data_IF_592156072610
#
_entry.id   IF_592156072610
#
_cell.length_a   1.000
_cell.length_b   1.000
_cell.length_c   1.000
_cell.angle_alpha   90.00
_cell.angle_beta   90.00
_cell.angle_gamma   90.00
#
_symmetry.space_group_name_H-M   'P 1'
#
loop_
_entity.id
_entity.type
_entity.pdbx_description
1 polymer ?
#
# COMPACT_ATOMS: atom_id res chain seq x y z
N UNK A 1 -14.99 12.62 -9.04
CA UNK A 1 -14.40 12.70 -8.07
C UNK A 1 -13.99 11.46 -7.31
N UNK A 2 -12.58 10.63 -7.81
CA UNK A 2 -13.03 9.37 -6.81
C UNK A 2 -12.52 9.46 -5.17
N UNK A 3 -13.96 9.09 -4.62
CA UNK A 3 -13.78 9.55 -2.96
C UNK A 3 -12.98 8.64 -2.36
N UNK A 4 -11.79 9.07 -1.86
CA UNK A 4 -11.10 8.31 -1.05
C UNK A 4 -11.17 8.06 -0.09
N UNK A 5 -12.07 7.01 1.31
CA UNK A 5 -12.67 6.67 2.28
C UNK A 5 -11.91 6.38 3.47
N UNK A 6 -11.65 7.20 4.37
CA UNK A 6 -11.27 7.12 5.79
C UNK A 6 -11.93 5.77 6.85
N UNK A 7 -11.52 4.73 7.63
CA UNK A 7 -11.96 3.78 7.82
C UNK A 7 -10.75 3.74 9.22
N UNK A 8 -11.41 3.11 9.86
CA UNK A 8 -10.71 2.51 11.58
C UNK A 8 -10.30 1.32 10.91
N UNK A 9 -9.50 0.89 11.69
CA UNK A 9 -9.17 -0.90 11.73
C UNK A 9 -8.15 -0.80 13.03
N UNK A 10 -8.77 -1.04 14.25
CA UNK A 10 -8.99 -0.97 15.19
C UNK A 10 -8.57 0.66 15.94
N UNK A 11 -7.10 0.84 16.64
CA UNK A 11 -6.99 2.21 16.87
C UNK A 11 -6.33 3.07 15.90
N UNK A 12 -5.67 2.45 14.45
CA UNK A 12 -5.00 2.93 13.37
C UNK A 12 -6.19 3.40 12.17
N UNK A 13 -6.08 4.72 12.09
CA UNK A 13 -6.59 5.87 11.11
C UNK A 13 -6.38 5.02 9.48
N UNK A 14 -6.67 4.61 8.38
CA UNK A 14 -5.89 3.82 7.63
C UNK A 14 -6.95 4.87 6.05
N UNK A 15 -6.15 5.68 4.98
CA UNK A 15 -6.53 6.24 4.06
C UNK A 15 -7.24 4.87 3.23
N UNK A 16 -8.56 4.34 3.09
CA UNK A 16 -9.22 3.64 1.93
C UNK A 16 -8.51 4.35 0.57
N UNK A 17 -8.22 3.41 -0.53
CA UNK A 17 -8.08 4.17 -1.56
C UNK A 17 -9.11 3.37 -3.10
N UNK A 18 -10.08 4.38 -2.86
CA UNK A 18 -11.42 3.71 -4.30
C UNK A 18 -10.35 2.86 -5.60
N UNK A 19 -10.62 1.91 -5.62
CA UNK A 19 -10.39 1.06 -6.54
C UNK A 19 -10.23 1.76 -8.27
N UNK A 20 -11.35 2.43 -8.52
CA UNK A 20 -11.13 3.40 -9.53
C UNK A 20 -10.67 4.09 -9.86
N UNK A 21 -9.93 5.20 -8.97
CA UNK A 21 -9.21 6.00 -8.78
C UNK A 21 -8.08 6.26 -9.99
N UNK A 22 -7.76 7.13 -10.01
CA UNK A 22 -5.60 6.88 -11.13
C UNK A 22 -5.01 6.14 -10.85
N UNK A 23 -4.35 5.13 -11.69
CA UNK A 23 -3.54 4.42 -11.59
C UNK A 23 -2.16 5.37 -11.20
N UNK A 24 -1.35 4.61 -10.33
CA UNK A 24 -0.19 5.43 -10.11
C UNK A 24 1.02 5.09 -10.87
N UNK A 25 1.16 5.27 -11.69
CA UNK A 25 2.06 5.61 -12.87
C UNK A 25 3.80 5.96 -12.53
N UNK A 26 3.85 7.37 -11.95
CA UNK A 26 5.10 7.76 -11.70
C UNK A 26 4.59 7.54 -10.21
N UNK A 27 6.18 7.69 -9.57
CA UNK A 27 6.57 8.23 -8.06
C UNK A 27 5.86 9.87 -7.80
N UNK A 28 5.57 10.74 -8.71
CA UNK A 28 5.02 11.94 -8.57
C UNK A 28 3.24 11.84 -7.90
N UNK A 29 2.75 10.62 -8.50
CA UNK A 29 1.45 10.43 -8.13
C UNK A 29 1.32 10.00 -6.61
N UNK A 30 2.26 9.88 -5.37
CA UNK A 30 1.93 9.36 -4.95
C UNK A 30 1.52 10.99 -3.57
N UNK A 31 2.02 12.02 -4.49
CA UNK A 31 1.85 13.37 -3.60
C UNK A 31 -0.11 13.39 -3.77
N UNK A 32 -0.65 12.98 -4.41
CA UNK A 32 -2.06 12.84 -4.16
C UNK A 32 -2.56 12.40 -2.97
N UNK A 33 -1.88 10.92 -3.01
CA UNK A 33 -2.04 10.19 -1.83
C UNK A 33 -2.29 10.41 -0.36
N UNK A 34 -0.34 11.23 -0.16
CA UNK A 34 0.35 11.63 0.46
C UNK A 34 -1.15 12.86 1.53
N UNK A 35 -1.37 13.61 0.70
CA UNK A 35 -2.01 15.39 1.22
C UNK A 35 -3.52 14.74 1.48
N UNK A 36 -3.65 13.48 0.76
CA UNK A 36 -5.27 13.10 1.25
C UNK A 36 -4.95 12.60 2.68
N UNK A 37 -3.73 11.72 2.62
CA UNK A 37 -3.75 10.94 4.00
C UNK A 37 -3.90 11.96 5.26
N UNK A 38 -2.61 12.80 5.12
CA UNK A 38 -2.71 13.98 6.28
C UNK A 38 -3.88 14.78 6.54
N UNK A 39 -4.85 15.17 5.45
CA UNK A 39 -6.04 16.04 5.67
C UNK A 39 -7.06 14.84 6.93
N UNK A 40 -6.93 14.14 6.67
CA UNK A 40 -7.68 12.91 7.22
C UNK A 40 -6.74 12.09 8.58
N UNK A 41 -5.34 12.85 8.77
CA UNK A 41 -4.59 12.33 10.09
C UNK A 41 -4.51 10.65 9.72
N UNK A 42 -4.50 10.17 8.82
CA UNK A 42 -4.42 9.05 8.84
C UNK A 42 -3.10 8.06 8.65
N UNK A 43 -2.64 6.97 9.07
CA UNK A 43 -1.30 6.90 8.93
C UNK A 43 -1.20 5.58 8.34
N UNK A 44 -1.82 5.03 7.93
CA UNK A 44 -1.48 4.14 6.63
C UNK A 44 -2.01 4.12 5.81
N UNK A 45 -1.83 4.16 4.41
CA UNK A 45 -2.71 3.82 3.07
C UNK A 45 -3.33 2.32 2.46
N UNK A 46 -4.45 2.33 2.38
CA UNK A 46 -4.88 1.07 2.00
C UNK A 46 -4.62 1.29 0.11
N UNK A 47 -4.07 0.67 -0.61
CA UNK A 47 -4.01 0.75 -2.23
C UNK A 47 -4.39 -0.43 -2.91
N UNK A 48 -5.34 -0.57 -3.35
CA UNK A 48 -5.99 -1.75 -4.13
C UNK A 48 -4.71 -2.00 -5.34
N UNK A 49 -4.71 -3.15 -5.34
CA UNK A 49 -3.71 -3.82 -6.58
C UNK A 49 -3.93 -3.00 -7.99
N UNK A 50 -5.35 -2.41 -8.09
CA UNK A 50 -5.44 -2.38 -9.68
C UNK A 50 -5.23 -0.77 -9.75
N UNK A 51 -4.45 0.05 -8.77
CA UNK A 51 -3.72 1.39 -8.49
C UNK A 51 -2.71 0.95 -9.14
N UNK A 52 -2.11 0.11 -9.20
CA UNK A 52 -0.42 0.23 -9.77
C UNK A 52 -0.82 -0.11 -11.34
N UNK A 53 0.56 0.92 -11.74
CA UNK A 53 0.66 0.51 -13.05
C UNK A 53 1.77 -0.95 -13.08
N UNK A 54 1.83 -1.74 -14.64
CA UNK A 54 2.04 -3.01 -14.34
C UNK A 54 4.05 -2.43 -14.19
N UNK A 55 3.99 -1.78 -14.15
CA UNK A 55 5.50 -1.27 -14.54
C UNK A 55 6.36 -1.51 -12.53
N UNK A 56 5.20 -1.07 -12.04
CA UNK A 56 5.44 -1.31 -10.20
C UNK A 56 5.72 -3.05 -10.01
N UNK A 57 5.33 -3.80 -10.45
CA UNK A 57 6.03 -5.42 -10.52
C UNK A 57 6.61 -5.38 -11.31
N UNK A 58 7.32 -4.30 -12.12
CA UNK A 58 8.43 -5.20 -13.07
C UNK A 58 9.38 -3.78 -11.78
N UNK A 59 10.14 -4.64 -11.09
CA UNK A 59 11.20 -3.94 -10.04
C UNK A 59 12.69 -3.60 -10.37
N UNK A 60 12.68 -3.89 -12.09
CA UNK A 60 14.13 -3.27 -12.37
C UNK A 60 13.66 -1.70 -13.00
N UNK A 61 12.26 -1.37 -13.28
CA UNK A 61 11.88 -0.14 -13.81
C UNK A 61 12.40 0.88 -12.30
N UNK A 62 12.35 0.58 -11.12
CA UNK A 62 12.67 1.29 -9.98
C UNK A 62 11.20 2.19 -9.44
N UNK A 63 10.32 1.74 -9.92
CA UNK A 63 9.07 2.47 -9.68
C UNK A 63 8.28 1.97 -8.26
N UNK A 64 8.33 0.82 -8.05
CA UNK A 64 8.09 -0.34 -7.01
C UNK A 64 8.47 0.45 -5.87
N UNK A 65 10.10 0.66 -6.05
CA UNK A 65 10.73 1.72 -4.76
C UNK A 65 10.32 2.77 -4.69
N UNK A 66 10.78 3.30 -5.42
CA UNK A 66 10.53 4.83 -5.47
C UNK A 66 9.25 5.53 -5.20
N UNK A 67 8.09 4.89 -5.14
CA UNK A 67 6.76 5.02 -4.89
C UNK A 67 6.87 4.59 -3.45
N UNK A 68 7.02 3.50 -3.10
CA UNK A 68 7.19 3.08 -1.65
C UNK A 68 7.80 3.81 -0.77
N UNK A 69 9.36 4.02 -0.96
CA UNK A 69 9.80 4.80 -0.44
C UNK A 69 9.47 6.02 -0.20
N UNK A 70 8.85 6.74 -0.72
CA UNK A 70 7.94 8.05 -0.83
C UNK A 70 7.06 8.30 0.14
N UNK A 71 6.19 7.07 0.81
CA UNK A 71 5.76 7.17 1.52
C UNK A 71 5.90 7.23 2.82
N UNK A 72 7.22 5.94 3.06
CA UNK A 72 7.73 5.59 4.46
C UNK A 72 8.49 7.04 4.46
N UNK A 73 9.24 8.00 3.94
CA UNK A 73 9.59 9.07 4.02
C UNK A 73 8.81 9.98 4.53
N UNK A 74 7.36 9.96 4.15
CA UNK A 74 6.34 11.34 4.75
C UNK A 74 5.93 10.20 5.88
N UNK A 75 6.22 9.28 6.93
CA UNK A 75 5.85 8.46 8.01
C UNK A 75 4.77 8.03 7.71
N UNK A 76 3.93 7.27 6.38
CA UNK A 76 2.54 6.61 6.33
C UNK A 76 3.20 5.11 6.16
N UNK A 77 2.64 4.80 6.30
CA UNK A 77 2.46 2.89 6.27
C UNK A 77 1.77 2.66 4.84
N UNK A 78 2.27 1.73 4.39
CA UNK A 78 1.20 1.34 3.25
C UNK A 78 0.87 0.26 3.10
N UNK A 79 -0.40 -0.16 2.23
CA UNK A 79 -1.21 -1.84 2.52
C UNK A 79 -1.25 -1.84 0.90
N UNK A 80 -0.68 -2.76 -0.01
CA UNK A 80 -0.76 -2.91 -1.20
C UNK A 80 -2.34 -4.37 -0.26
N UNK A 81 -3.71 -4.22 -1.47
CA UNK A 81 -4.37 -5.07 -1.67
C UNK A 81 -4.66 -5.78 -2.87
N UNK A 82 -5.37 -6.63 -2.69
CA UNK A 82 -5.19 -7.51 -3.93
C UNK A 82 -4.63 -8.73 -3.70
N UNK A 83 -4.91 -9.68 -5.37
CA UNK A 83 -4.11 -10.86 -5.40
C UNK A 83 -3.02 -10.57 -6.11
N UNK A 84 -1.85 -10.76 -5.71
CA UNK A 84 -0.28 -10.42 -6.65
C UNK A 84 0.19 -11.86 -6.69
N UNK A 85 -0.36 -13.32 -6.91
CA UNK A 85 -0.44 -14.38 -6.78
C UNK A 85 0.67 -14.94 -8.57
N UNK A 86 -0.07 -14.30 -9.13
CA UNK A 86 0.09 -14.19 -10.79
C UNK A 86 1.54 -13.63 -11.19
N UNK A 87 1.76 -11.67 -10.42
CA UNK A 87 2.58 -11.38 -10.61
C UNK A 87 4.01 -11.97 -9.91
N UNK A 88 3.87 -12.86 -8.54
CA UNK A 88 4.76 -13.24 -7.88
C UNK A 88 5.33 -14.60 -8.62
N UNK A 89 4.35 -15.29 -8.87
CA UNK A 89 4.80 -17.02 -9.65
C UNK A 89 5.61 -16.50 -10.78
N UNK A 90 5.66 -15.20 -11.59
CA UNK A 90 6.25 -15.62 -12.86
C UNK A 90 7.83 -14.65 -12.41
N UNK A 91 8.32 -14.32 -11.44
CA UNK A 91 9.09 -13.27 -10.79
C UNK A 91 9.68 -13.83 -9.09
N UNK A 92 10.94 -14.45 -9.36
CA UNK A 92 11.21 -14.58 -7.89
C UNK A 92 11.89 -13.38 -7.02
N UNK A 93 12.14 -12.52 -7.74
CA UNK A 93 12.72 -11.15 -7.15
C UNK A 93 11.46 -10.15 -6.56
N UNK A 94 10.46 -10.54 -7.19
CA UNK A 94 8.87 -9.82 -7.32
C UNK A 94 8.60 -10.48 -5.73
N UNK A 95 8.51 -12.02 -5.64
CA UNK A 95 8.41 -12.48 -4.67
C UNK A 95 9.42 -12.47 -3.24
N UNK A 96 10.17 -12.08 -3.26
CA UNK A 96 10.97 -11.80 -2.42
C UNK A 96 11.11 -10.39 -1.67
N UNK A 97 10.86 -9.39 -2.65
CA UNK A 97 10.52 -8.28 -2.69
C UNK A 97 9.01 -8.09 -1.68
N UNK A 98 8.12 -8.75 -1.96
CA UNK A 98 6.37 -8.97 -1.59
C UNK A 98 7.00 -9.55 -0.08
N UNK A 99 7.98 -10.29 0.47
CA UNK A 99 8.14 -11.18 1.50
C UNK A 99 8.62 -10.24 2.63
N UNK A 100 10.00 -9.77 2.28
CA UNK A 100 10.80 -8.71 2.67
C UNK A 100 10.24 -7.34 3.08
N UNK A 101 9.48 -7.13 2.47
CA UNK A 101 8.17 -5.64 2.41
C UNK A 101 7.39 -6.18 3.88
N UNK A 102 6.59 -7.50 3.57
CA UNK A 102 5.57 -7.80 4.96
C UNK A 102 6.63 -7.86 6.10
N UNK A 103 7.99 -8.42 6.35
CA UNK A 103 8.45 -8.47 7.31
C UNK A 103 9.03 -6.91 8.13
N UNK A 104 9.43 -5.70 7.33
CA UNK A 104 9.48 -4.86 7.46
C UNK A 104 8.95 -3.70 8.42
N UNK A 105 7.10 -3.89 8.53
CA UNK A 105 6.26 -3.17 9.12
C UNK A 105 5.85 -2.17 8.35
N UNK A 106 6.16 -1.36 7.80
CA UNK A 106 5.87 0.01 6.93
C UNK A 106 4.90 -0.46 5.40
N UNK A 107 5.03 -1.75 4.07
CA UNK A 107 4.69 -1.98 3.70
C UNK A 107 4.41 -3.14 3.70
N UNK A 108 3.07 -3.50 3.10
CA UNK A 108 2.42 -4.93 3.61
C UNK A 108 1.46 -4.86 2.68
N UNK A 109 1.83 -6.32 2.26
CA UNK A 109 1.04 -7.47 0.76
C UNK A 109 0.32 -7.86 1.23
N UNK A 110 -1.37 -7.51 1.18
CA UNK A 110 -2.42 -8.58 1.86
C UNK A 110 -3.53 -8.77 1.01
N UNK A 111 -4.44 -9.99 0.52
CA UNK A 111 -4.98 -10.26 -0.08
C UNK A 111 -6.35 -9.52 0.05
N UNK A 112 -6.54 -8.98 0.64
CA UNK A 112 -8.04 -8.15 1.46
C UNK A 112 -7.99 -7.08 2.32
N UNK A 113 -8.55 -6.63 2.46
CA UNK A 113 -8.86 -5.03 3.91
C UNK A 113 -9.04 -6.07 4.60
N UNK A 114 -9.76 -7.18 4.78
CA UNK A 114 -9.96 -8.36 5.97
C UNK A 114 -8.89 -8.30 6.64
N UNK A 115 -7.94 -9.07 5.63
CA UNK A 115 -6.78 -9.35 5.79
C UNK A 115 -5.61 -8.20 6.61
N UNK A 116 -5.42 -6.74 6.09
CA UNK A 116 -5.21 -5.62 6.38
C UNK A 116 -5.55 -5.73 7.97
N UNK A 117 -7.18 -5.22 8.13
CA UNK A 117 -7.84 -5.43 9.49
C UNK A 117 -7.00 -6.16 10.52
N UNK A 118 -7.19 -7.41 10.39
CA UNK A 118 -6.81 -8.29 11.40
C UNK A 118 -5.23 -8.03 11.68
N UNK A 119 -4.26 -8.06 10.77
CA UNK A 119 -3.03 -7.81 11.27
C UNK A 119 -2.60 -6.34 11.86
N UNK A 120 -3.51 -5.50 11.40
CA UNK A 120 -3.18 -4.31 12.33
C UNK A 120 -3.95 -4.21 13.93
N UNK A 121 -5.15 -4.90 13.36
CA UNK A 121 -5.60 -5.27 15.23
C UNK A 121 -4.19 -6.26 16.10
N UNK A 122 -3.86 -7.58 15.38
CA UNK A 122 -3.05 -8.18 15.98
C UNK A 122 -1.68 -7.41 16.52
N UNK A 123 -1.06 -6.16 15.64
CA UNK A 123 0.19 -5.27 15.74
C UNK A 123 -0.02 -4.43 16.97
N UNK A 124 -1.07 -3.91 17.35
CA UNK A 124 -1.96 -2.54 17.98
C UNK A 124 -1.87 -3.59 19.54
N UNK A 125 -2.48 -4.77 19.55
CA UNK A 125 -2.24 -5.26 20.93
C UNK A 125 -0.80 -5.85 21.60
N UNK A 126 0.01 -5.62 20.53
CA UNK A 126 1.19 -6.24 21.21
C UNK A 126 2.14 -4.93 21.49
N UNK A 127 1.59 -3.66 21.27
CA UNK A 127 2.15 -1.99 21.74
C UNK A 127 1.59 -1.56 22.91
#
# INVERSE_FOLDING_TARGET
MHEHTVVRMGSVRVLACADSGAVLVHEQDARELIAAAWEVQASWLAIPVERLAPTFFDLRSGLAGALLQKFVNYRLHVAVIGDLSAHTRGSKALAEFVAESNAGGNVWFVSSRAALQARLTETAIER
#
